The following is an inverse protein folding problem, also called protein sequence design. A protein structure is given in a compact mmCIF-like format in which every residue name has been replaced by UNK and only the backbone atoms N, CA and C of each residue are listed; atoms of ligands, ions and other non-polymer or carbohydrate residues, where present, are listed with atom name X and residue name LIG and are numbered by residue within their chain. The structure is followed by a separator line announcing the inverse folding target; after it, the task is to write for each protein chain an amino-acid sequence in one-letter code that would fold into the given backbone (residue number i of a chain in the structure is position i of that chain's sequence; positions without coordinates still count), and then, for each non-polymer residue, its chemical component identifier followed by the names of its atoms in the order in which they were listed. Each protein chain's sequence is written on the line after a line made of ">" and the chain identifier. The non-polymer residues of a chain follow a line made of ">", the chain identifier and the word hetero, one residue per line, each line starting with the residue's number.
data_IF_619007186181
#
_entry.id   IF_619007186181
#
_cell.length_a   1.000
_cell.length_b   1.000
_cell.length_c   1.000
_cell.angle_alpha   90.00
_cell.angle_beta   90.00
_cell.angle_gamma   90.00
#
_symmetry.space_group_name_H-M   'P 1'
#
loop_
_entity.id
_entity.type
_entity.pdbx_description
1 polymer ?
#
# COMPACT_ATOMS: atom_id res chain seq x y z
N UNK A 1 -15.76 16.18 8.27
CA UNK A 1 -14.60 16.39 7.30
C UNK A 1 -14.21 15.27 6.29
N UNK A 2 -14.63 14.84 5.28
CA UNK A 2 -14.33 13.52 4.61
C UNK A 2 -12.60 13.65 3.91
N UNK A 3 -12.60 12.50 3.63
CA UNK A 3 -11.07 12.47 3.14
C UNK A 3 -10.57 13.32 1.76
N UNK A 4 -11.44 13.79 0.93
CA UNK A 4 -11.36 14.76 -0.05
C UNK A 4 -10.58 16.01 0.40
N UNK A 5 -11.70 16.68 1.61
CA UNK A 5 -11.30 18.05 2.15
C UNK A 5 -10.29 18.40 3.15
N UNK A 6 -9.69 16.90 3.26
CA UNK A 6 -8.85 17.05 4.18
C UNK A 6 -7.21 17.11 3.15
N UNK A 7 -7.62 16.35 2.44
CA UNK A 7 -6.69 16.40 0.69
C UNK A 7 -6.65 17.65 0.60
N UNK A 8 -7.98 18.40 0.37
CA UNK A 8 -7.74 20.10 -0.46
C UNK A 8 -7.20 21.00 0.46
N UNK A 9 -7.10 20.51 1.43
CA UNK A 9 -6.01 21.34 2.63
C UNK A 9 -4.29 21.31 2.17
N UNK A 10 -4.19 20.18 2.31
CA UNK A 10 -2.81 19.54 2.55
C UNK A 10 -1.27 20.97 1.89
N UNK A 11 -0.72 21.17 2.55
CA UNK A 11 0.21 21.80 1.86
C UNK A 11 1.21 21.04 0.74
N UNK A 12 1.32 22.13 -0.32
CA UNK A 12 1.61 21.56 -1.91
C UNK A 12 3.26 21.95 -2.30
N UNK A 13 3.80 21.12 -2.69
CA UNK A 13 5.33 20.77 -3.11
C UNK A 13 4.50 21.67 -4.71
N UNK A 14 5.85 22.14 -5.03
CA UNK A 14 5.81 22.54 -6.47
C UNK A 14 5.18 22.19 -7.43
N UNK A 15 4.39 22.30 -8.75
CA UNK A 15 3.81 21.31 -9.30
C UNK A 15 5.20 21.18 -10.40
N UNK A 16 6.37 21.49 -10.15
CA UNK A 16 7.61 21.16 -11.19
C UNK A 16 8.56 20.23 -10.18
N UNK A 17 8.17 20.15 -9.23
CA UNK A 17 9.07 19.46 -8.28
C UNK A 17 8.90 17.86 -8.90
N UNK A 18 10.20 17.53 -9.04
CA UNK A 18 10.64 15.93 -9.08
C UNK A 18 10.67 15.03 -8.46
N UNK A 19 10.64 13.80 -8.08
CA UNK A 19 10.59 13.00 -7.30
C UNK A 19 11.89 11.97 -7.94
N UNK A 20 12.53 12.34 -8.92
CA UNK A 20 13.32 11.28 -9.60
C UNK A 20 12.31 10.94 -10.91
N UNK A 21 13.15 10.34 -12.03
CA UNK A 21 12.72 10.07 -13.38
C UNK A 21 11.88 8.70 -13.03
N UNK A 22 12.22 8.13 -12.31
CA UNK A 22 11.61 6.48 -12.16
C UNK A 22 9.76 6.62 -11.65
N UNK A 23 9.79 7.47 -10.40
CA UNK A 23 8.28 8.15 -10.23
C UNK A 23 7.62 9.07 -10.96
N UNK A 24 8.22 10.14 -11.56
CA UNK A 24 7.72 11.64 -13.08
C UNK A 24 7.02 10.57 -13.75
N UNK A 25 7.70 9.53 -14.01
CA UNK A 25 7.41 8.93 -15.41
C UNK A 25 6.07 8.10 -15.37
N UNK A 26 6.04 7.61 -13.91
CA UNK A 26 5.06 6.93 -13.68
C UNK A 26 3.74 8.10 -13.58
N UNK A 27 4.16 9.58 -12.41
CA UNK A 27 3.29 10.30 -12.04
C UNK A 27 2.29 11.08 -13.99
N UNK A 28 3.23 10.94 -14.34
CA UNK A 28 2.71 11.65 -15.84
C UNK A 28 1.44 10.68 -16.32
N UNK A 29 1.49 9.43 -15.96
CA UNK A 29 0.45 8.94 -16.26
C UNK A 29 -0.28 8.21 -15.36
N UNK A 30 -0.38 7.72 -14.51
CA UNK A 30 -1.05 7.22 -13.42
C UNK A 30 -2.38 7.73 -12.43
N UNK A 31 -1.89 9.15 -13.10
CA UNK A 31 -3.30 10.53 -12.75
C UNK A 31 -4.14 10.61 -13.40
N UNK A 32 -4.07 9.98 -15.03
CA UNK A 32 -5.10 10.34 -15.57
C UNK A 32 -5.52 9.12 -16.48
N UNK A 33 -4.77 8.10 -15.79
CA UNK A 33 -5.34 6.29 -16.32
C UNK A 33 -6.73 6.06 -15.32
N UNK A 34 -7.42 5.52 -16.17
CA UNK A 34 -8.72 4.62 -15.37
C UNK A 34 -8.63 3.50 -15.32
N UNK A 35 -7.83 2.55 -16.46
CA UNK A 35 -7.97 0.95 -16.33
C UNK A 35 -6.72 0.74 -14.73
N UNK A 36 -7.45 -0.11 -13.91
CA UNK A 36 -7.07 -0.08 -12.89
C UNK A 36 -5.74 -1.34 -13.50
N UNK A 37 -6.00 -2.60 -14.16
CA UNK A 37 -5.34 -3.23 -15.02
C UNK A 37 -3.54 -2.38 -15.11
N UNK A 38 -3.61 -1.44 -16.13
CA UNK A 38 -2.43 -0.98 -16.39
C UNK A 38 -1.93 0.00 -15.71
N UNK A 39 -2.42 0.58 -14.59
CA UNK A 39 -1.71 0.95 -13.30
C UNK A 39 -1.01 -0.15 -12.44
N UNK A 40 -2.14 -1.28 -12.29
CA UNK A 40 -1.08 -2.11 -11.43
C UNK A 40 -0.16 -2.70 -12.44
N UNK A 41 -0.04 -2.95 -13.38
CA UNK A 41 1.30 -3.24 -14.46
C UNK A 41 2.17 -2.66 -14.52
N UNK A 42 2.10 -1.07 -13.75
CA UNK A 42 3.62 -0.18 -14.18
C UNK A 42 4.26 -0.50 -12.58
N UNK A 43 2.54 0.15 -11.62
CA UNK A 43 3.37 -0.04 -10.41
C UNK A 43 3.84 -1.27 -9.87
N UNK A 44 3.69 -2.86 -10.46
CA UNK A 44 4.42 -3.81 -10.31
C UNK A 44 5.40 -3.76 -11.05
N UNK A 45 5.82 -3.28 -12.22
CA UNK A 45 7.35 -3.06 -12.55
C UNK A 45 7.71 -2.12 -11.93
N UNK A 46 6.93 -0.83 -11.27
CA UNK A 46 8.42 -0.13 -10.44
C UNK A 46 8.69 -0.41 -8.93
N UNK A 47 7.98 -1.52 -8.61
CA UNK A 47 8.38 -2.23 -7.14
C UNK A 47 9.18 -3.29 -7.34
N UNK A 48 9.40 -3.92 -8.73
CA UNK A 48 10.04 -4.79 -9.11
C UNK A 48 11.44 -4.07 -9.06
N UNK A 49 11.67 -2.87 -9.38
CA UNK A 49 13.01 -2.44 -9.27
C UNK A 49 13.27 -1.94 -8.12
N UNK A 50 12.53 -0.75 -8.05
CA UNK A 50 12.82 0.62 -7.06
C UNK A 50 12.55 0.07 -5.58
N UNK A 51 11.83 -0.63 -5.33
CA UNK A 51 11.21 -0.80 -3.55
C UNK A 51 12.58 -1.31 -3.07
N UNK A 52 12.67 -1.01 -1.64
CA UNK A 52 13.88 -1.71 -0.99
C UNK A 52 13.67 -3.11 -0.68
N UNK A 53 12.03 -3.54 -0.27
CA UNK A 53 11.77 -4.38 0.58
C UNK A 53 11.89 -5.96 -0.63
N UNK A 54 12.93 -6.25 -0.29
CA UNK A 54 13.47 -7.91 -1.14
C UNK A 54 11.82 -8.69 -1.59
N UNK A 55 10.62 -8.96 -0.42
CA UNK A 55 9.83 -9.76 -0.51
C UNK A 55 8.52 -9.21 -1.54
N UNK A 56 8.91 -7.41 -1.58
CA UNK A 56 8.11 -6.86 -3.20
C UNK A 56 8.46 -6.93 -4.09
N UNK A 57 10.11 -7.42 -4.32
CA UNK A 57 10.77 -7.00 -5.14
C UNK A 57 10.46 -8.95 -5.70
N UNK A 58 10.04 -9.98 -5.21
CA UNK A 58 10.12 -11.34 -5.56
C UNK A 58 8.79 -11.20 -6.09
N UNK A 59 7.83 -11.02 -4.93
CA UNK A 59 6.44 -11.34 -5.27
C UNK A 59 5.49 -10.16 -6.43
N UNK A 60 6.19 -8.84 -7.08
CA UNK A 60 5.64 -8.37 -7.86
C UNK A 60 6.72 -9.16 -9.09
N UNK A 61 6.95 -10.04 -9.65
CA UNK A 61 7.59 -10.62 -10.55
C UNK A 61 6.78 -12.17 -10.73
N UNK A 62 6.41 -12.53 -9.49
CA UNK A 62 5.30 -13.64 -9.18
C UNK A 62 6.22 -14.87 -9.65
N UNK A 63 7.21 -15.05 -9.07
CA UNK A 63 8.10 -16.04 -9.24
C UNK A 63 7.64 -16.99 -8.39
N UNK A 64 7.32 -18.13 -9.01
CA UNK A 64 7.15 -19.64 -8.55
C UNK A 64 5.44 -19.30 -7.93
N UNK A 65 4.84 -18.46 -8.20
CA UNK A 65 4.09 -18.22 -7.98
C UNK A 65 3.25 -17.02 -6.32
N UNK A 66 4.64 -16.73 -6.20
CA UNK A 66 4.88 -15.43 -4.59
C UNK A 66 4.16 -14.55 -5.55
N UNK A 67 2.77 -13.52 -4.79
CA UNK A 67 2.14 -12.81 -5.63
C UNK A 67 1.89 -11.69 -4.38
N UNK A 68 1.17 -10.11 -3.90
CA UNK A 68 0.78 -9.67 -3.38
C UNK A 68 -0.64 -9.46 -3.84
N UNK A 69 -1.54 -9.12 -3.09
CA UNK A 69 -2.91 -8.30 -3.14
C UNK A 69 -2.56 -6.87 -3.05
N UNK A 70 -3.29 -6.35 -4.39
CA UNK A 70 -2.43 -4.68 -4.85
C UNK A 70 -4.53 -4.10 -4.67
N UNK A 71 -4.36 -3.29 -3.85
CA UNK A 71 -5.81 -2.69 -3.94
C UNK A 71 -5.24 -1.07 -4.73
N UNK A 72 -6.11 -0.55 -5.66
CA UNK A 72 -6.14 0.86 -6.01
C UNK A 72 -7.81 1.62 -5.67
N UNK A 73 -7.14 2.62 -4.72
CA UNK A 73 -7.83 3.77 -4.43
C UNK A 73 -7.70 4.93 -5.38
N UNK A 74 -8.39 5.08 -6.44
CA UNK A 74 -7.64 6.82 -7.20
C UNK A 74 -9.29 7.27 -8.05
N UNK A 75 -10.75 6.51 -7.40
CA UNK A 75 -11.72 7.32 -7.41
C UNK A 75 -12.01 8.63 -6.99
N UNK A 76 -12.74 9.35 -7.36
CA UNK A 76 -13.07 10.63 -6.18
C UNK A 76 -14.51 10.00 -5.73
N UNK A 77 -15.85 9.24 -6.05
CA UNK A 77 -16.29 8.50 -4.73
C UNK A 77 -15.56 8.07 -3.81
N UNK A 78 -14.51 7.59 -3.77
CA UNK A 78 -13.70 6.81 -2.29
C UNK A 78 -13.20 8.03 -1.87
N UNK A 79 -12.72 8.87 -2.36
CA UNK A 79 -12.38 10.44 -1.56
C UNK A 79 -13.57 11.03 -1.02
N UNK A 80 -14.31 11.10 -1.56
CA UNK A 80 -15.53 12.17 -1.40
C UNK A 80 -17.05 11.56 -0.21
N UNK A 81 -16.51 10.30 -0.21
CA UNK A 81 -17.06 9.69 1.19
C UNK A 81 -16.12 8.41 1.58
N UNK A 82 -16.39 8.64 3.15
CA UNK A 82 -15.98 7.39 3.90
C UNK A 82 -16.36 6.72 3.98
N UNK A 83 -17.76 6.75 4.01
CA UNK A 83 -18.25 5.50 4.14
C UNK A 83 -18.08 3.91 3.00
N UNK A 84 -18.22 4.93 2.04
CA UNK A 84 -18.00 4.16 0.88
C UNK A 84 -16.51 3.98 0.94
N UNK A 85 -15.31 4.49 1.49
CA UNK A 85 -13.84 4.60 1.06
C UNK A 85 -13.84 3.33 2.51
N UNK A 86 -14.43 3.49 3.51
CA UNK A 86 -14.48 2.13 4.68
C UNK A 86 -15.01 1.04 3.97
N UNK A 87 -15.87 1.09 3.61
CA UNK A 87 -16.55 -0.17 2.96
C UNK A 87 -15.66 -1.10 1.97
N UNK A 88 -14.93 -0.21 1.35
CA UNK A 88 -13.62 -0.59 0.58
C UNK A 88 -12.70 -0.96 0.83
N UNK A 89 -12.49 -0.54 1.70
CA UNK A 89 -10.54 -1.14 2.24
C UNK A 89 -11.34 -1.94 3.23
N UNK A 90 -12.57 -2.33 4.07
CA UNK A 90 -12.91 -3.26 5.02
C UNK A 90 -13.29 -4.62 3.67
N UNK A 91 -13.80 -4.68 2.38
CA UNK A 91 -13.87 -5.46 1.20
C UNK A 91 -12.52 -6.05 1.25
N UNK A 92 -11.61 -5.15 0.36
CA UNK A 92 -10.36 -5.64 0.17
C UNK A 92 -9.80 -6.21 0.57
N UNK A 93 -9.46 -5.93 2.36
CA UNK A 93 -9.01 -6.27 3.50
C UNK A 93 -9.34 -8.10 3.76
N UNK A 94 -11.05 -7.97 3.63
CA UNK A 94 -11.64 -9.54 3.52
C UNK A 94 -11.01 -10.46 1.96
N UNK A 95 -10.69 -9.85 1.67
CA UNK A 95 -9.91 -10.49 0.31
C UNK A 95 -8.74 -10.73 0.28
N UNK A 96 -8.05 -10.33 0.87
CA UNK A 96 -6.74 -10.34 0.93
C UNK A 96 -6.79 -11.55 2.17
N UNK A 97 -7.37 -11.55 3.13
CA UNK A 97 -7.15 -12.67 3.84
C UNK A 97 -7.57 -13.94 3.11
N UNK A 98 -8.40 -13.87 2.46
CA UNK A 98 -8.87 -14.84 2.18
C UNK A 98 -8.00 -15.94 1.01
N UNK A 99 -7.80 -14.72 0.44
CA UNK A 99 -6.44 -15.33 -0.52
C UNK A 99 -5.03 -15.32 0.01
N UNK A 100 -4.64 -14.92 1.16
CA UNK A 100 -3.34 -15.34 1.97
C UNK A 100 -3.77 -16.73 2.92
N UNK A 101 -4.98 -16.65 3.06
CA UNK A 101 -5.55 -17.90 3.27
C UNK A 101 -5.34 -19.38 2.86
N UNK A 102 -5.54 -18.78 1.56
CA UNK A 102 -5.33 -20.14 0.60
C UNK A 102 -3.93 -20.73 -0.26
N UNK A 103 -3.12 -19.05 0.62
CA UNK A 103 -1.30 -19.19 0.20
C UNK A 103 -1.43 -18.40 -1.35
N UNK A 104 -2.39 -17.99 -1.38
CA UNK A 104 -2.61 -17.00 -2.94
C UNK A 104 -1.12 -15.48 -3.00
N UNK A 105 -1.66 -15.42 -2.00
CA UNK A 105 -0.87 -13.98 -1.71
C UNK A 105 -0.35 -13.91 -0.23
N UNK A 106 0.58 -12.83 -0.15
CA UNK A 106 1.49 -12.86 1.39
C UNK A 106 1.72 -11.74 2.02
N UNK A 107 1.31 -10.32 0.95
CA UNK A 107 1.23 -9.07 1.32
C UNK A 107 0.20 -8.36 0.75
N UNK A 108 -0.25 -7.22 1.21
CA UNK A 108 -1.34 -6.44 0.60
C UNK A 108 -0.93 -4.83 0.66
N UNK A 109 -1.01 -4.62 -0.66
CA UNK A 109 -0.66 -3.07 -1.12
C UNK A 109 -1.54 -2.21 -1.22
N UNK A 110 -2.46 -1.45 -0.76
CA UNK A 110 -2.91 -0.30 -0.63
C UNK A 110 -2.73 0.89 -1.43
N UNK A 111 -2.82 1.39 -2.78
CA UNK A 111 -2.55 2.56 -2.94
C UNK A 111 -3.75 3.48 -2.96
N UNK A 112 -3.12 4.74 -2.60
CA UNK A 112 -4.27 6.22 -2.76
C UNK A 112 -3.22 6.80 -4.00
N UNK A 113 -4.38 7.14 -4.77
CA UNK A 113 -3.30 7.93 -5.84
C UNK A 113 -4.37 8.55 -5.98
N UNK A 114 -3.36 9.97 -5.99
CA UNK A 114 -4.00 11.08 -5.98
C UNK A 114 -3.11 12.34 -6.30
N UNK A 115 -3.16 13.42 -6.76
CA UNK A 115 -2.15 14.07 -7.64
C UNK A 115 -2.04 15.15 -6.27
N UNK A 116 -2.90 15.74 -5.48
CA UNK A 116 -2.79 16.26 -4.37
C UNK A 116 -1.51 15.67 -2.74
N UNK A 117 -2.22 14.26 -2.92
CA UNK A 117 -1.41 13.46 -2.12
C UNK A 117 0.12 13.58 -2.37
N UNK A 118 0.45 13.21 -3.82
CA UNK A 118 1.84 13.06 -4.43
C UNK A 118 2.31 13.92 -4.30
N UNK A 119 1.82 15.23 -4.84
CA UNK A 119 2.66 16.34 -4.16
C UNK A 119 2.51 16.69 -2.76
N UNK A 120 1.75 15.99 -1.91
CA UNK A 120 1.79 16.97 -0.23
C UNK A 120 3.56 17.32 0.09
N UNK A 121 3.76 18.58 0.66
CA UNK A 121 4.64 18.42 1.29
C UNK A 121 4.85 17.83 2.71
N UNK A 122 5.54 16.90 3.15
CA UNK A 122 6.19 16.63 4.51
C UNK A 122 5.27 17.34 5.68
N UNK A 123 4.41 17.67 6.28
CA UNK A 123 4.03 18.03 7.07
C UNK A 123 3.39 17.61 8.13
N UNK A 124 2.84 18.26 9.52
CA UNK A 124 1.52 17.72 10.65
C UNK A 124 0.44 17.09 9.86
N UNK A 125 -0.26 18.07 8.95
CA UNK A 125 -1.47 17.61 8.09
C UNK A 125 -1.46 16.37 7.08
N UNK A 126 -0.53 15.87 6.77
CA UNK A 126 -0.04 14.28 5.79
C UNK A 126 0.15 13.72 7.01
N UNK A 127 0.77 13.67 8.15
CA UNK A 127 0.80 12.61 9.11
C UNK A 127 -1.14 13.00 9.46
N UNK A 128 -1.37 13.70 9.46
CA UNK A 128 -3.40 13.79 10.10
C UNK A 128 -4.03 12.45 8.96
N UNK A 129 -3.74 13.05 7.77
CA UNK A 129 -4.63 11.91 6.43
C UNK A 129 -3.52 11.31 6.45
N UNK A 130 -3.26 10.33 7.31
CA UNK A 130 -2.11 8.99 7.35
C UNK A 130 -2.74 8.27 8.27
N UNK A 131 -3.02 8.71 9.42
CA UNK A 131 -3.77 8.73 10.65
C UNK A 131 -5.12 7.81 10.46
N UNK A 132 -5.82 9.38 9.54
CA UNK A 132 -6.92 9.03 9.27
C UNK A 132 -7.20 7.94 8.30
N UNK A 133 -6.36 7.84 7.27
CA UNK A 133 -6.39 6.61 6.79
C UNK A 133 -6.33 5.52 7.38
N UNK A 134 -5.41 5.15 7.76
CA UNK A 134 -4.81 4.16 8.52
C UNK A 134 -6.19 3.89 10.06
N UNK A 135 -6.88 4.49 9.88
CA UNK A 135 -8.16 4.56 11.13
C UNK A 135 -9.49 3.61 10.54
N UNK A 136 -9.38 4.50 8.91
CA UNK A 136 -10.27 3.96 8.42
C UNK A 136 -10.22 2.09 7.91
N UNK A 137 -9.07 2.15 7.72
CA UNK A 137 -8.59 0.73 7.29
C UNK A 137 -8.53 -0.25 8.73
N UNK A 138 -8.04 0.11 9.47
CA UNK A 138 -8.08 -0.55 11.14
C UNK A 138 -8.77 0.34 12.38
N UNK A 139 -10.62 0.25 11.82
CA UNK A 139 -11.01 0.93 12.89
C UNK A 139 -10.69 0.17 14.42
N UNK A 140 -10.51 -1.01 14.26
CA UNK A 140 -10.08 -1.95 15.25
C UNK A 140 -8.84 -1.06 16.28
N UNK A 141 -8.47 -0.27 15.46
CA UNK A 141 -7.15 0.42 16.26
C UNK A 141 -7.26 1.54 16.55
N UNK A 142 -8.19 2.27 16.37
CA UNK A 142 -8.90 3.78 16.46
C UNK A 142 -8.38 4.35 18.22
N UNK A 143 -8.04 5.49 18.37
CA UNK A 143 -7.31 6.55 17.22
C UNK A 143 -5.63 5.75 17.53
N UNK A 144 -5.85 6.03 16.03
CA UNK A 144 -4.03 5.40 15.17
C UNK A 144 -3.01 6.74 15.57
N UNK A 145 -2.04 6.38 16.45
CA UNK A 145 -1.34 6.74 16.94
C UNK A 145 0.14 6.84 16.15
N UNK A 146 1.11 7.97 16.40
CA UNK A 146 2.52 7.90 16.00
C UNK A 146 3.88 6.82 16.75
N UNK A 147 4.22 6.73 16.32
CA UNK A 147 5.55 5.73 16.84
C UNK A 147 5.14 4.38 17.23
N UNK A 148 4.00 3.79 16.93
CA UNK A 148 3.63 2.68 17.27
C UNK A 148 3.54 1.54 16.03
N UNK A 149 4.24 0.12 16.68
CA UNK A 149 3.69 -0.50 15.76
C UNK A 149 2.23 -1.65 15.43
N UNK A 150 1.56 -0.96 14.27
CA UNK A 150 0.70 -1.66 13.89
C UNK A 150 1.13 -2.91 13.25
N UNK A 151 -0.01 -4.18 13.55
CA UNK A 151 0.08 -5.58 12.77
C UNK A 151 -1.04 -5.86 12.28
N UNK A 152 -0.85 -6.67 11.32
CA UNK A 152 -2.59 -7.66 11.17
C UNK A 152 -2.26 -8.73 11.09
N UNK A 153 -3.33 -9.81 11.25
CA UNK A 153 -3.10 -11.39 11.57
C UNK A 153 -3.88 -11.18 10.59
N UNK A 154 -2.65 -12.53 9.85
CA UNK A 154 -2.47 -12.97 7.87
C UNK A 154 -2.77 -14.32 8.25
N UNK A 155 -3.70 -15.28 8.57
CA UNK A 155 -4.21 -16.36 8.27
C UNK A 155 -3.45 -17.30 7.01
N UNK A 156 -3.17 -18.23 7.13
CA UNK A 156 -2.53 -19.54 6.24
C UNK A 156 -2.63 -21.28 6.46
N UNK A 157 -3.96 -21.64 5.40
CA UNK A 157 -4.84 -23.21 5.56
C UNK A 157 -3.64 -24.14 4.73
N UNK A 158 -2.83 -24.56 5.78
CA UNK A 158 -1.80 -26.01 5.30
C UNK A 158 -2.98 -26.95 5.72
N UNK A 159 -1.91 -27.74 5.52
CA UNK A 159 -2.42 -29.65 5.96
C UNK A 159 -2.08 -29.52 7.44
N UNK A 160 -1.53 -29.25 8.33
CA UNK A 160 -1.84 -29.31 9.56
C UNK A 160 -2.74 -28.05 9.94
N UNK A 161 -3.19 -27.83 9.55
CA UNK A 161 -4.16 -26.60 10.34
C UNK A 161 -4.34 -24.82 9.30
N UNK A 162 -4.90 -24.24 10.40
CA UNK A 162 -5.13 -22.85 10.10
C UNK A 162 -3.75 -22.28 11.21
N UNK A 163 -3.04 -21.53 10.55
CA UNK A 163 -1.48 -20.80 11.09
C UNK A 163 -1.94 -19.29 10.73
N UNK A 164 -1.61 -18.61 11.88
CA UNK A 164 -1.83 -16.78 11.56
C UNK A 164 -0.70 -16.38 12.43
N UNK A 165 -0.13 -15.42 10.89
CA UNK A 165 0.99 -15.10 10.79
C UNK A 165 0.73 -13.43 10.98
N UNK A 166 1.38 -12.66 11.85
CA UNK A 166 1.92 -11.19 12.15
C UNK A 166 2.49 -10.28 10.72
N UNK A 167 1.74 -9.65 10.67
CA UNK A 167 2.00 -8.78 9.56
C UNK A 167 2.46 -7.57 9.94
N UNK A 168 3.43 -6.75 9.43
CA UNK A 168 3.41 -5.23 9.77
C UNK A 168 2.55 -4.28 8.85
N UNK A 169 2.17 -3.37 9.56
CA UNK A 169 1.38 -2.55 8.52
C UNK A 169 2.15 -1.34 8.71
N UNK A 170 2.51 -0.66 7.58
CA UNK A 170 3.60 0.24 7.43
C UNK A 170 2.77 1.09 5.89
N UNK A 171 3.66 2.85 6.56
CA UNK A 171 2.83 3.29 5.53
C UNK A 171 4.09 4.26 4.60
N UNK A 172 3.85 4.24 3.60
CA UNK A 172 4.80 4.88 2.19
C UNK A 172 4.05 6.03 1.73
N UNK A 173 5.21 7.07 1.49
CA UNK A 173 4.34 8.44 0.34
C UNK A 173 5.29 8.85 -0.31
N UNK A 174 5.01 9.47 -1.33
CA UNK A 174 5.34 10.22 -2.64
C UNK A 174 6.57 10.74 -2.37
N UNK A 175 6.35 11.83 -1.46
CA UNK A 175 7.16 13.41 -0.71
C UNK A 175 8.33 12.71 0.32
N UNK A 176 8.11 11.51 0.99
CA UNK A 176 9.32 10.79 1.21
C UNK A 176 10.69 11.08 0.70
N UNK A 177 10.67 11.28 -1.01
CA UNK A 177 11.68 11.78 -1.70
C UNK A 177 12.53 12.45 -0.85
N UNK A 178 13.81 12.25 -0.68
CA UNK A 178 14.97 13.58 -0.27
C UNK A 178 14.76 13.59 1.19
N UNK A 179 13.95 12.65 2.37
CA UNK A 179 13.74 12.88 3.20
C UNK A 179 14.62 11.70 4.34
N UNK A 180 15.23 12.12 5.07
CA UNK A 180 15.47 10.84 6.16
C UNK A 180 14.63 9.48 5.97
N UNK A 181 13.59 9.62 5.54
CA UNK A 181 12.93 8.42 5.23
C UNK A 181 12.21 8.00 3.53
N UNK A 182 13.38 8.59 2.60
CA UNK A 182 13.82 8.36 1.29
C UNK A 182 13.61 7.17 0.57
N UNK A 183 14.08 5.74 1.50
CA UNK A 183 13.26 4.26 1.64
C UNK A 183 12.01 3.88 1.56
N UNK A 184 11.44 4.83 2.01
CA UNK A 184 9.49 4.97 2.19
C UNK A 184 8.69 5.66 0.54
N UNK A 185 9.65 6.45 -0.10
CA UNK A 185 9.12 7.03 -1.42
C UNK A 185 8.85 5.68 -2.56
N UNK A 186 7.19 6.18 -2.62
CA UNK A 186 6.20 5.19 -3.54
C UNK A 186 6.09 6.30 -4.81
N UNK A 187 5.45 6.24 -5.72
CA UNK A 187 4.80 6.83 -7.03
C UNK A 187 2.97 6.97 -6.45
N UNK A 188 2.24 7.72 -7.11
CA UNK A 188 0.99 8.20 -6.47
C UNK A 188 0.24 8.61 -5.21
N UNK A 189 0.99 8.83 -4.26
CA UNK A 189 0.19 9.72 -3.24
C UNK A 189 0.87 8.86 -1.88
N UNK A 190 0.02 7.77 -1.40
CA UNK A 190 0.34 7.18 0.13
C UNK A 190 0.00 5.57 -0.33
N UNK A 191 0.85 5.11 0.32
CA UNK A 191 0.83 3.63 0.27
C UNK A 191 0.27 2.67 1.24
N UNK A 192 -0.32 1.97 1.91
CA UNK A 192 -0.43 1.36 3.23
C UNK A 192 0.09 -0.50 2.75
N UNK A 193 1.11 -0.64 3.14
CA UNK A 193 1.41 -2.50 2.94
C UNK A 193 1.39 -2.90 4.37
N UNK A 194 0.94 -3.89 4.38
CA UNK A 194 0.47 -4.99 5.19
C UNK A 194 1.82 -5.97 4.78
N UNK A 195 3.01 -6.30 5.35
CA UNK A 195 3.68 -7.25 5.15
C UNK A 195 4.04 -8.53 6.09
N UNK A 196 3.57 -9.97 5.81
CA UNK A 196 3.89 -10.94 6.29
C UNK A 196 5.14 -11.52 6.27
N UNK A 197 6.37 -11.33 6.40
CA UNK A 197 7.41 -11.73 6.58
C UNK A 197 7.50 -13.41 6.51
N UNK A 198 7.13 -14.04 7.63
CA UNK A 198 6.75 -15.18 8.52
C UNK A 198 6.18 -16.26 7.40
N UNK A 199 5.11 -15.68 6.59
CA UNK A 199 3.92 -16.25 5.70
C UNK A 199 4.44 -16.33 4.69
N UNK A 200 4.83 -15.00 4.00
CA UNK A 200 6.16 -15.29 3.03
C UNK A 200 7.29 -16.28 2.79
N UNK A 201 7.41 -17.03 4.09
CA UNK A 201 8.98 -17.31 3.70
C UNK A 201 8.28 -18.61 3.84
N UNK A 202 7.13 -18.93 4.83
CA UNK A 202 6.31 -20.44 4.52
C UNK A 202 5.95 -20.63 3.03
N UNK A 203 4.98 -19.77 2.25
CA UNK A 203 5.03 -19.61 0.82
C UNK A 203 6.42 -20.55 0.16
N UNK A 204 7.43 -19.81 0.21
CA UNK A 204 8.76 -19.87 -0.14
C UNK A 204 8.68 -20.99 -0.02
N UNK A 205 8.91 -21.79 0.99
CA UNK A 205 9.18 -23.11 1.14
C UNK A 205 8.39 -24.01 0.20
N UNK A 206 7.11 -23.65 0.60
CA UNK A 206 5.98 -24.88 0.08
C UNK A 206 6.13 -24.88 -1.56
N UNK A 207 6.30 -23.48 -2.18
CA UNK A 207 6.58 -23.63 -3.39
C UNK A 207 8.11 -24.09 -4.08
N UNK A 208 8.88 -24.49 -2.97
CA UNK A 208 10.29 -24.86 -3.35
C UNK A 208 10.99 -23.63 -3.91
N UNK A 209 11.18 -22.57 -3.40
CA UNK A 209 12.35 -21.72 -3.61
C UNK A 209 13.35 -21.74 -2.50
N UNK A 210 13.42 -22.35 -0.98
CA UNK A 210 14.65 -22.10 -0.59
C UNK A 210 14.49 -24.13 0.05
N UNK A 211 15.63 -24.13 -0.29
CA UNK A 211 16.15 -25.74 0.03
C UNK A 211 16.27 -25.92 1.86
#
# INVERSE_FOLDING_TARGET
>A
MNLQQRINKLPQLSSSFSFGKDIDNIHSFIFNETSKDKIEDLLRKWVSGNQPCVFGKLASKKIKGLDFHLSIVNSPQLYNDDGHLFDFLRNERVRFKERARRGEVSAHLIYFIHPQLAFARPSEELVDIQKYICSLHMPECYPIKEDVIYTESVPFQDKDGLKIYKAGVNVFYSSAHRTRNHDRRIPGGILISVNASGHFMRLAIEKGFYK
#
